data_IF_996903212402
#
_entry.id   IF_996903212402
#
_cell.length_a   1.000
_cell.length_b   1.000
_cell.length_c   1.000
_cell.angle_alpha   90.00
_cell.angle_beta   90.00
_cell.angle_gamma   90.00
#
_symmetry.space_group_name_H-M   'P 1'
#
loop_
_entity.id
_entity.type
_entity.pdbx_description
1 polymer ?
#
# COMPACT_ATOMS: atom_id res chain seq x y z
N UNK A 1 -16.19 3.88 12.93
CA UNK A 1 -15.39 2.94 12.46
C UNK A 1 -16.21 2.94 10.67
N UNK A 2 -15.49 3.12 10.03
CA UNK A 2 -15.66 2.86 8.69
C UNK A 2 -16.21 1.48 8.14
N UNK A 3 -17.07 1.38 7.65
CA UNK A 3 -17.50 0.02 6.73
C UNK A 3 -16.73 -0.35 5.94
N UNK A 4 -15.94 -1.49 5.74
CA UNK A 4 -15.23 -2.10 5.44
C UNK A 4 -16.03 -3.19 4.45
N UNK A 5 -16.51 -2.46 2.94
CA UNK A 5 -17.03 -3.19 2.37
C UNK A 5 -16.62 -4.97 2.29
N UNK A 6 -17.54 -5.69 1.66
CA UNK A 6 -16.53 -7.50 1.28
C UNK A 6 -15.89 -7.24 0.51
N UNK A 7 -14.69 -6.19 -0.33
CA UNK A 7 -13.79 -6.38 -0.71
C UNK A 7 -12.22 -6.10 -0.52
N UNK A 8 -11.59 -6.47 -1.54
CA UNK A 8 -10.10 -6.10 -1.00
C UNK A 8 -9.57 -4.78 -0.36
N UNK A 9 -9.07 -5.23 0.67
CA UNK A 9 -8.92 -4.02 1.73
C UNK A 9 -7.79 -3.79 0.79
N UNK A 10 -7.56 -2.15 0.51
CA UNK A 10 -5.71 -1.70 -0.84
C UNK A 10 -4.97 -0.53 0.23
N UNK A 11 -4.04 -1.45 0.31
CA UNK A 11 -3.23 0.21 1.31
C UNK A 11 -1.94 0.62 0.32
N UNK A 12 -2.11 1.71 -0.51
CA UNK A 12 -0.94 2.28 -0.94
C UNK A 12 0.31 3.40 -0.24
N UNK A 13 1.51 3.22 -0.32
CA UNK A 13 2.39 4.00 0.08
C UNK A 13 3.01 4.80 -0.93
N UNK A 14 3.80 5.60 -0.40
CA UNK A 14 4.39 6.79 -1.24
C UNK A 14 5.56 7.67 -0.23
N UNK A 15 6.73 7.62 -1.04
CA UNK A 15 7.82 8.29 0.23
C UNK A 15 8.31 9.35 -1.08
N UNK A 16 8.46 10.26 0.17
CA UNK A 16 9.24 11.42 -0.46
C UNK A 16 10.72 11.71 0.68
N UNK A 17 11.62 11.12 -0.60
CA UNK A 17 13.10 11.12 -0.38
C UNK A 17 13.78 12.14 0.40
N UNK A 18 13.49 13.66 -0.47
CA UNK A 18 13.82 15.53 -0.11
C UNK A 18 13.05 15.59 1.23
N UNK A 19 11.72 15.75 1.78
CA UNK A 19 11.20 15.17 2.77
C UNK A 19 11.70 14.20 4.71
N UNK A 20 11.95 13.02 3.66
CA UNK A 20 11.78 11.56 4.64
C UNK A 20 10.64 11.96 5.31
N UNK A 21 9.40 11.65 4.31
CA UNK A 21 8.13 11.54 4.54
C UNK A 21 7.20 10.32 4.04
N UNK A 22 6.80 9.63 4.85
CA UNK A 22 6.08 8.58 4.35
C UNK A 22 4.25 8.92 4.50
N UNK A 23 3.97 9.25 3.07
CA UNK A 23 2.33 8.88 3.10
C UNK A 23 1.77 7.66 2.71
N UNK A 24 0.40 7.48 3.18
CA UNK A 24 -0.85 6.49 2.92
C UNK A 24 -1.88 6.76 2.08
N UNK A 25 -2.20 5.69 1.38
CA UNK A 25 -3.46 6.00 0.60
C UNK A 25 -4.64 4.49 0.95
N UNK A 26 -5.34 4.96 1.61
CA UNK A 26 -6.22 4.18 2.06
C UNK A 26 -7.27 3.50 1.45
N UNK A 27 -7.68 2.75 0.90
CA UNK A 27 -9.06 2.34 -0.25
C UNK A 27 -8.96 3.87 -1.17
N UNK A 28 -8.26 4.32 -1.58
CA UNK A 28 -8.26 5.50 -2.67
C UNK A 28 -8.18 6.60 -2.28
N UNK A 29 -8.39 6.61 -0.77
CA UNK A 29 -8.22 7.99 0.06
C UNK A 29 -6.92 8.10 0.26
N UNK A 30 -6.31 9.11 -0.34
CA UNK A 30 -4.95 9.74 0.57
C UNK A 30 -4.83 10.57 1.78
N UNK A 31 -4.36 9.89 2.72
CA UNK A 31 -4.44 10.38 4.44
C UNK A 31 -3.26 11.67 4.04
N UNK A 32 -2.56 12.01 3.04
CA UNK A 32 -1.63 12.51 3.31
C UNK A 32 -0.18 11.97 4.12
N UNK A 33 1.25 12.32 4.49
CA UNK A 33 2.04 12.43 5.35
C UNK A 33 1.74 11.48 6.88
N UNK A 34 2.21 10.31 7.23
CA UNK A 34 1.99 10.10 8.32
C UNK A 34 3.09 9.46 9.34
N UNK A 35 4.21 9.84 8.45
CA UNK A 35 5.28 9.16 9.89
C UNK A 35 6.68 9.84 8.80
N UNK A 36 7.92 10.08 9.43
CA UNK A 36 9.05 10.61 9.05
C UNK A 36 10.22 9.32 8.87
N UNK A 37 11.21 9.15 7.92
CA UNK A 37 11.77 8.72 8.20
C UNK A 37 13.31 9.25 8.61
N UNK A 38 14.37 8.75 9.40
CA UNK A 38 15.32 9.20 10.05
C UNK A 38 15.90 9.68 9.12
N UNK A 39 16.63 8.75 7.99
CA UNK A 39 17.37 9.52 6.42
C UNK A 39 16.77 8.88 5.45
N UNK A 40 16.76 9.33 4.00
CA UNK A 40 16.88 8.60 2.82
C UNK A 40 16.82 7.41 2.91
N UNK A 41 16.53 6.05 2.28
CA UNK A 41 16.51 5.29 1.75
C UNK A 41 17.66 4.89 0.83
N UNK A 42 18.63 4.37 0.81
CA UNK A 42 19.72 3.34 0.02
C UNK A 42 19.15 2.45 -0.62
N UNK A 43 18.52 1.44 0.11
CA UNK A 43 17.94 0.10 -0.06
C UNK A 43 16.29 -0.03 0.31
N UNK A 44 15.25 -0.71 -0.54
CA UNK A 44 13.73 -0.89 0.22
C UNK A 44 13.69 -2.40 0.10
N UNK A 45 13.16 -2.77 1.21
CA UNK A 45 12.38 -4.50 1.01
C UNK A 45 10.93 -4.52 1.16
N UNK A 46 10.43 -4.99 0.64
CA UNK A 46 8.87 -5.53 1.24
C UNK A 46 8.83 -7.19 1.42
N UNK A 47 8.36 -7.26 2.69
CA UNK A 47 7.67 -8.30 3.26
C UNK A 47 5.81 -8.20 3.53
N UNK A 48 5.23 -9.28 2.88
CA UNK A 48 4.19 -9.06 2.61
C UNK A 48 3.42 -10.51 3.46
N UNK A 49 3.12 -10.44 4.45
CA UNK A 49 2.89 -11.64 5.44
C UNK A 49 1.25 -11.63 6.00
N UNK A 50 0.56 -12.42 5.92
CA UNK A 50 -0.89 -12.34 5.99
C UNK A 50 -1.24 -13.77 7.12
N UNK A 51 -1.93 -13.71 7.91
CA UNK A 51 -2.44 -14.26 8.83
C UNK A 51 -3.86 -14.52 8.92
N UNK A 52 -4.64 -15.59 9.12
CA UNK A 52 -6.35 -15.81 9.50
C UNK A 52 -6.21 -16.58 10.40
N UNK A 53 -6.99 -16.00 11.42
CA UNK A 53 -7.58 -16.87 12.50
C UNK A 53 -9.23 -17.27 12.03
N UNK A 54 -9.11 -18.32 11.51
CA UNK A 54 -10.44 -18.81 11.35
C UNK A 54 -11.07 -19.30 12.92
N UNK A 55 -12.25 -18.74 12.95
CA UNK A 55 -13.18 -18.97 14.27
C UNK A 55 -14.66 -19.70 13.47
N UNK A 56 -15.36 -19.76 12.16
CA UNK A 56 -16.10 -20.27 11.96
C UNK A 56 -15.60 -21.31 10.42
N UNK A 57 -16.41 -22.35 10.32
CA UNK A 57 -16.12 -22.85 8.96
C UNK A 57 -17.06 -22.26 7.61
N UNK A 58 -17.38 -20.66 7.80
CA UNK A 58 -17.78 -19.77 6.95
C UNK A 58 -16.72 -19.51 6.04
N UNK A 59 -15.30 -19.97 6.36
CA UNK A 59 -14.17 -19.03 5.12
C UNK A 59 -13.79 -20.47 4.89
N UNK A 60 -14.29 -21.63 5.00
CA UNK A 60 -13.60 -22.57 3.99
C UNK A 60 -13.90 -22.88 2.97
N UNK A 61 -12.94 -22.77 1.82
CA UNK A 61 -13.40 -22.94 0.41
C UNK A 61 -12.63 -21.77 -0.27
N UNK A 62 -12.31 -20.36 0.60
CA UNK A 62 -12.95 -18.93 0.05
C UNK A 62 -11.30 -19.21 -0.14
N UNK A 63 -10.44 -18.51 -1.13
CA UNK A 63 -9.37 -17.94 -1.75
C UNK A 63 -8.60 -16.87 -0.59
N UNK A 64 -7.31 -17.05 0.64
CA UNK A 64 -6.77 -16.03 0.96
C UNK A 64 -5.48 -15.27 0.31
N UNK A 65 -5.48 -13.97 -0.45
CA UNK A 65 -4.73 -13.97 -1.58
C UNK A 65 -4.31 -12.25 -0.92
N UNK A 66 -2.67 -12.24 -1.23
CA UNK A 66 -2.22 -10.69 -0.54
C UNK A 66 -1.47 -10.69 -2.14
N UNK A 67 -1.60 -9.55 -2.62
CA UNK A 67 -0.21 -8.77 -3.92
C UNK A 67 0.11 -7.87 -3.16
N UNK A 68 1.26 -8.00 -4.25
CA UNK A 68 2.69 -6.34 -4.10
C UNK A 68 2.17 -5.96 -5.49
N UNK A 69 1.96 -4.65 -5.59
CA UNK A 69 1.69 -4.08 -7.02
C UNK A 69 3.23 -3.19 -7.05
N UNK A 70 3.92 -3.22 -8.02
CA UNK A 70 5.13 -2.10 -8.13
C UNK A 70 4.98 -1.52 -9.79
N UNK A 71 4.27 -2.41 -10.32
CA UNK A 71 4.18 -1.89 -11.68
C UNK A 71 3.15 -0.88 -11.88
N UNK A 72 3.92 0.46 -13.00
CA UNK A 72 3.21 1.68 -12.49
C UNK A 72 1.39 1.54 -13.18
N UNK A 73 1.84 0.95 -14.31
CA UNK A 73 0.03 0.06 -15.05
C UNK A 73 -0.45 -0.58 -14.17
N UNK A 74 -0.53 -1.09 -13.08
CA UNK A 74 -1.17 -2.28 -11.93
C UNK A 74 -1.13 -0.65 -10.54
N UNK A 75 -0.63 0.58 -10.89
CA UNK A 75 -0.96 1.49 -9.83
C UNK A 75 -2.18 2.38 -10.07
N UNK A 76 -3.36 1.62 -9.49
CA UNK A 76 -4.53 2.64 -9.41
C UNK A 76 -5.35 3.35 -8.54
N UNK A 77 -4.19 4.00 -8.04
CA UNK A 77 -4.29 5.17 -6.93
C UNK A 77 -4.17 6.42 -7.74
N UNK A 78 -4.44 7.00 -7.06
CA UNK A 78 -4.22 8.88 -7.25
C UNK A 78 -2.98 9.40 -6.19
N UNK A 79 -1.92 9.42 -7.31
CA UNK A 79 -0.74 9.75 -6.18
C UNK A 79 -0.06 11.14 -6.33
N UNK A 80 0.37 12.04 -4.87
CA UNK A 80 0.74 13.18 -5.25
C UNK A 80 1.79 13.32 -6.73
N UNK A 81 1.47 14.91 -6.90
CA UNK A 81 2.43 15.14 -8.22
C UNK A 81 3.31 14.75 -8.43
N UNK A 82 4.48 14.28 -9.40
CA UNK A 82 5.70 13.88 -9.73
C UNK A 82 6.19 12.46 -8.66
N UNK A 83 5.18 12.19 -8.26
CA UNK A 83 5.60 10.63 -8.00
C UNK A 83 5.85 9.59 -9.48
N UNK A 84 6.66 8.90 -8.75
CA UNK A 84 7.40 7.82 -9.72
C UNK A 84 6.95 6.19 -8.91
N UNK A 85 7.65 5.56 -9.67
CA UNK A 85 6.94 4.03 -9.23
C UNK A 85 8.72 3.63 -8.74
N UNK A 86 8.66 2.48 -8.65
CA UNK A 86 10.09 2.06 -7.96
C UNK A 86 11.36 1.54 -8.66
N UNK A 87 11.56 2.33 -10.85
CA UNK A 87 11.94 1.86 -11.43
C UNK A 87 12.20 3.50 -12.11
N UNK A 88 11.83 4.30 -11.42
CA UNK A 88 11.65 6.03 -11.72
C UNK A 88 10.88 6.52 -13.03
N UNK A 89 9.70 5.47 -13.24
CA UNK A 89 8.70 5.81 -14.39
C UNK A 89 7.50 6.99 -13.40
N UNK A 90 7.26 7.81 -13.79
CA UNK A 90 6.12 8.49 -13.63
C UNK A 90 4.69 7.97 -13.46
N UNK A 91 3.65 8.40 -12.43
CA UNK A 91 2.75 7.64 -12.10
C UNK A 91 1.52 8.32 -12.51
#
# INVERSE_FOLDING_TARGET
MTNNSNEYQRLGMYINQNTKQVGLIVNGVDQGYQSTLPAPLENIRFSVSSSIGIYSNQLFGQELSNELITDRNALQFSYPQGTTDMCGNAI
#
